data_IF_872043087973
#
_entry.id   IF_872043087973
#
_cell.length_a   1.000
_cell.length_b   1.000
_cell.length_c   1.000
_cell.angle_alpha   90.00
_cell.angle_beta   90.00
_cell.angle_gamma   90.00
#
_symmetry.space_group_name_H-M   'P 1'
#
loop_
_entity.id
_entity.type
_entity.pdbx_description
1 polymer ?
#
# COMPACT_ATOMS: atom_id res chain seq x y z
N UNK A 1 -13.70 12.36 9.34
CA UNK A 1 -13.68 11.42 9.24
C UNK A 1 -13.92 10.97 8.01
N UNK A 2 -13.06 9.73 7.60
CA UNK A 2 -12.70 9.06 6.43
C UNK A 2 -14.04 8.92 5.60
N UNK A 3 -14.09 9.38 4.30
CA UNK A 3 -15.48 9.69 3.55
C UNK A 3 -14.72 8.57 1.73
N UNK A 4 -15.30 7.37 2.06
CA UNK A 4 -14.97 5.74 1.23
C UNK A 4 -15.41 6.29 -0.25
N UNK A 5 -16.86 6.78 -0.89
CA UNK A 5 -17.13 7.53 -1.54
C UNK A 5 -16.10 8.32 -2.21
N UNK A 6 -15.81 8.99 -1.67
CA UNK A 6 -14.36 10.08 -2.22
C UNK A 6 -13.63 9.82 -2.35
N UNK A 7 -12.95 8.82 -1.23
CA UNK A 7 -11.81 8.23 -1.52
C UNK A 7 -11.67 7.41 -2.72
N UNK A 8 -12.28 6.88 -3.33
CA UNK A 8 -12.61 5.72 -4.60
C UNK A 8 -12.94 6.82 -6.01
N UNK A 9 -13.83 7.39 -5.78
CA UNK A 9 -13.91 8.42 -6.75
C UNK A 9 -12.75 9.08 -7.29
N UNK A 10 -12.31 9.99 -6.31
CA UNK A 10 -10.76 10.91 -6.27
C UNK A 10 -9.45 9.47 -6.62
N UNK A 11 -9.63 8.32 -6.32
CA UNK A 11 -8.72 7.40 -6.90
C UNK A 11 -8.79 7.21 -8.16
N UNK A 12 -10.18 6.98 -8.31
CA UNK A 12 -10.88 6.87 -9.97
C UNK A 12 -10.25 7.84 -10.98
N UNK A 13 -10.54 9.14 -10.69
CA UNK A 13 -10.22 10.03 -11.37
C UNK A 13 -8.73 10.53 -11.73
N UNK A 14 -7.73 10.52 -10.60
CA UNK A 14 -6.53 10.36 -10.77
C UNK A 14 -6.36 9.66 -11.49
N UNK A 15 -6.03 8.43 -11.32
CA UNK A 15 -5.81 7.37 -11.96
C UNK A 15 -6.40 7.72 -13.98
N UNK A 16 -7.50 7.63 -14.30
CA UNK A 16 -7.94 8.39 -15.27
C UNK A 16 -7.21 9.29 -15.85
N UNK A 17 -6.42 10.14 -15.14
CA UNK A 17 -6.07 11.36 -15.67
C UNK A 17 -4.64 11.12 -16.75
N UNK A 18 -4.15 9.88 -15.64
CA UNK A 18 -2.23 9.97 -15.77
C UNK A 18 -2.00 8.29 -15.54
N UNK A 19 -2.99 7.20 -16.19
CA UNK A 19 -3.25 5.89 -16.04
C UNK A 19 -1.79 5.18 -16.17
N UNK A 20 -0.71 5.80 -17.43
CA UNK A 20 0.74 4.91 -18.04
C UNK A 20 1.28 5.28 -16.94
N UNK A 21 1.24 7.03 -16.36
CA UNK A 21 2.52 7.57 -15.29
C UNK A 21 2.77 6.58 -14.39
N UNK A 22 1.35 6.27 -13.77
CA UNK A 22 0.97 5.61 -12.59
C UNK A 22 1.34 3.87 -12.84
N UNK A 23 0.81 3.41 -13.71
CA UNK A 23 1.36 2.53 -13.93
C UNK A 23 2.51 1.91 -14.14
N UNK A 24 3.40 2.70 -14.65
CA UNK A 24 5.16 2.95 -15.14
C UNK A 24 5.61 3.05 -14.14
N UNK A 25 5.51 4.25 -12.73
CA UNK A 25 5.84 4.11 -11.36
C UNK A 25 5.68 2.80 -10.88
N UNK A 26 4.64 2.48 -10.79
CA UNK A 26 4.34 1.12 -10.21
C UNK A 26 5.24 0.25 -10.33
N UNK A 27 5.08 -0.40 -11.60
CA UNK A 27 6.30 -0.75 -12.75
C UNK A 27 7.29 -1.10 -11.67
N UNK A 28 8.30 0.20 -11.90
CA UNK A 28 9.24 0.25 -11.67
C UNK A 28 9.45 -0.13 -10.41
N UNK A 29 8.66 0.92 -9.29
CA UNK A 29 8.76 0.44 -7.74
C UNK A 29 8.79 -1.01 -7.70
N UNK A 30 7.53 -1.92 -8.65
CA UNK A 30 7.68 -3.42 -8.26
C UNK A 30 9.11 -4.00 -8.50
N UNK A 31 10.13 -3.78 -9.79
CA UNK A 31 10.88 -4.19 -10.58
C UNK A 31 12.10 -4.43 -9.79
N UNK A 32 12.00 -2.86 -9.05
CA UNK A 32 13.60 -2.61 -8.45
C UNK A 32 13.62 -3.13 -7.20
N UNK A 33 12.31 -3.57 -6.26
CA UNK A 33 12.23 -4.18 -5.35
C UNK A 33 12.68 -5.93 -5.50
N UNK A 34 11.76 -6.33 -6.82
CA UNK A 34 12.07 -7.45 -7.02
C UNK A 34 13.51 -8.14 -7.25
N UNK A 35 13.94 -7.73 -7.96
CA UNK A 35 15.55 -7.55 -8.71
C UNK A 35 16.59 -7.46 -7.47
N UNK A 36 16.09 -6.39 -6.51
CA UNK A 36 16.87 -6.01 -5.15
C UNK A 36 16.91 -7.14 -4.51
N UNK A 37 15.88 -8.13 -4.57
CA UNK A 37 15.83 -9.03 -3.57
C UNK A 37 14.73 -8.52 -2.29
N UNK A 38 14.23 -7.75 -2.55
CA UNK A 38 13.40 -7.19 -1.56
C UNK A 38 14.29 -5.73 -0.30
N UNK A 39 15.64 -5.52 -0.67
CA UNK A 39 16.45 -4.56 -0.35
C UNK A 39 15.48 -3.34 -0.91
N UNK A 40 15.46 -2.62 -2.14
CA UNK A 40 14.73 -1.65 -2.09
C UNK A 40 13.15 -1.23 -2.29
N UNK A 41 12.56 -2.27 -1.21
CA UNK A 41 11.21 -2.38 -1.07
C UNK A 41 10.69 -1.31 -0.57
N UNK A 42 11.56 -0.62 0.74
CA UNK A 42 11.04 0.72 1.27
C UNK A 42 10.87 2.08 0.59
N UNK A 43 12.34 2.10 0.39
CA UNK A 43 12.99 2.77 -0.93
C UNK A 43 11.40 3.70 -1.93
N UNK A 44 11.24 2.12 -2.60
CA UNK A 44 10.44 2.34 -3.84
C UNK A 44 8.92 2.25 -3.18
N UNK A 45 8.64 1.72 -2.11
CA UNK A 45 7.29 1.93 -1.48
C UNK A 45 7.16 4.10 -1.34
N UNK A 46 8.70 4.56 -0.74
CA UNK A 46 8.18 5.42 0.02
C UNK A 46 8.34 6.97 -1.16
N UNK A 47 8.85 6.21 -2.25
CA UNK A 47 9.40 7.03 -3.67
C UNK A 47 7.96 6.84 -4.32
N UNK A 48 7.41 5.74 -4.75
CA UNK A 48 5.98 5.65 -4.97
C UNK A 48 4.56 7.00 -4.46
N UNK A 49 4.94 6.31 -3.35
CA UNK A 49 3.65 7.50 -2.71
C UNK A 49 4.40 9.12 -2.27
N UNK A 50 5.59 8.99 -2.60
CA UNK A 50 6.01 10.86 -2.85
C UNK A 50 5.89 11.04 -3.67
N UNK A 51 5.49 10.19 -5.06
CA UNK A 51 5.66 10.53 -6.33
C UNK A 51 3.47 11.08 -6.67
N UNK A 52 3.07 9.98 -5.86
CA UNK A 52 1.58 9.64 -5.86
C UNK A 52 0.97 11.25 -5.39
N UNK A 53 1.58 11.44 -4.03
CA UNK A 53 1.21 12.66 -2.97
C UNK A 53 1.40 13.96 -3.50
N UNK A 54 2.94 14.18 -4.36
CA UNK A 54 3.31 15.24 -5.06
C UNK A 54 2.13 15.70 -6.39
N UNK A 55 1.93 14.47 -7.20
CA UNK A 55 0.53 14.58 -8.10
C UNK A 55 -0.68 15.02 -7.48
N UNK A 56 -1.04 14.11 -6.75
CA UNK A 56 -2.79 14.29 -5.89
C UNK A 56 -2.67 15.87 -5.39
N UNK A 57 -1.77 16.53 -4.96
CA UNK A 57 -1.74 17.64 -4.16
C UNK A 57 -1.48 18.80 -5.28
N UNK A 58 -0.59 19.07 -6.10
CA UNK A 58 -0.21 19.85 -6.63
C UNK A 58 -0.50 19.68 -8.40
N UNK A 59 -0.65 18.82 -8.79
CA UNK A 59 -1.01 18.90 -10.04
C UNK A 59 0.57 17.85 -10.83
N UNK A 60 1.48 18.12 -9.97
CA UNK A 60 2.46 18.00 -10.94
C UNK A 60 3.63 16.12 -10.95
N UNK A 61 3.64 15.61 -12.09
CA UNK A 61 4.39 14.13 -12.26
C UNK A 61 5.63 14.34 -11.92
N UNK A 62 5.99 14.02 -10.90
CA UNK A 62 7.40 14.20 -10.44
C UNK A 62 7.87 12.85 -10.26
N UNK A 63 8.44 11.95 -11.55
CA UNK A 63 8.12 10.28 -11.25
C UNK A 63 10.04 10.33 -10.32
N UNK A 64 10.64 11.57 -10.96
CA UNK A 64 12.09 11.55 -10.34
C UNK A 64 12.32 11.21 -8.81
N UNK A 65 10.87 11.81 -8.19
CA UNK A 65 10.64 11.12 -6.49
C UNK A 65 10.76 10.21 -5.93
N UNK A 66 11.07 8.66 -7.35
CA UNK A 66 10.56 7.41 -7.32
C UNK A 66 12.32 7.45 -6.66
N UNK A 67 13.26 7.83 -6.78
CA UNK A 67 14.79 7.63 -6.82
C UNK A 67 14.93 8.74 -5.37
N UNK A 68 14.43 9.52 -4.87
CA UNK A 68 14.94 10.57 -3.58
C UNK A 68 14.89 10.38 -2.13
N UNK A 69 14.23 8.58 -2.26
CA UNK A 69 13.69 8.56 -0.80
C UNK A 69 14.83 7.35 -0.09
N UNK A 70 16.24 6.96 -0.86
CA UNK A 70 17.36 6.38 0.03
C UNK A 70 17.69 6.56 1.17
N UNK A 71 16.89 6.67 2.67
CA UNK A 71 16.95 6.99 4.09
C UNK A 71 16.88 5.88 4.87
N UNK A 72 17.62 5.88 5.58
CA UNK A 72 18.23 4.49 6.25
C UNK A 72 16.83 4.18 7.07
N UNK A 73 16.03 4.98 7.56
CA UNK A 73 14.76 4.47 8.12
C UNK A 73 13.27 4.25 6.90
N UNK A 74 13.55 4.54 6.09
CA UNK A 74 12.76 3.92 4.61
C UNK A 74 13.27 2.09 4.66
N UNK A 75 14.13 1.95 4.84
CA UNK A 75 15.25 0.88 4.38
C UNK A 75 15.01 -0.31 5.57
N UNK A 76 14.75 0.61 6.55
CA UNK A 76 14.22 -0.14 7.84
C UNK A 76 12.95 -0.59 7.78
N UNK A 77 11.72 0.11 7.38
CA UNK A 77 10.72 0.49 7.37
C UNK A 77 9.93 -0.84 6.11
N UNK A 78 10.84 -0.99 4.97
CA UNK A 78 10.94 -1.46 4.22
C UNK A 78 11.18 -3.15 4.53
N UNK A 79 12.13 -3.43 5.05
CA UNK A 79 12.72 -4.52 5.79
C UNK A 79 11.51 -5.34 6.92
N UNK A 80 11.10 -4.36 7.68
CA UNK A 80 10.52 -4.80 8.87
C UNK A 80 8.74 -5.15 8.29
N UNK A 81 8.54 -4.61 7.09
CA UNK A 81 7.38 -4.47 6.43
C UNK A 81 7.99 -5.66 5.56
N UNK A 82 8.35 -6.25 4.87
CA UNK A 82 8.91 -7.59 4.26
C UNK A 82 9.08 -8.63 5.28
N UNK A 83 9.44 -8.67 6.50
CA UNK A 83 9.31 -9.58 7.54
C UNK A 83 8.24 -9.84 8.02
N UNK A 84 7.30 -8.79 8.21
CA UNK A 84 5.93 -9.17 8.91
C UNK A 84 4.98 -9.97 7.52
N UNK A 85 5.06 -9.52 6.08
CA UNK A 85 4.46 -10.47 5.00
C UNK A 85 5.28 -11.92 5.21
N UNK A 86 6.58 -12.12 5.69
CA UNK A 86 6.96 -13.45 5.39
C UNK A 86 6.34 -14.39 6.49
N UNK A 87 6.39 -13.27 7.44
CA UNK A 87 5.54 -14.36 8.61
C UNK A 87 4.51 -14.46 8.81
N UNK A 88 3.65 -14.06 8.09
CA UNK A 88 2.15 -14.19 7.48
C UNK A 88 2.42 -15.45 6.43
N UNK A 89 3.70 -15.74 5.68
CA UNK A 89 3.48 -16.63 4.72
C UNK A 89 4.34 -18.32 5.50
N UNK A 90 5.17 -18.25 6.68
CA UNK A 90 5.87 -19.26 6.97
C UNK A 90 5.35 -19.29 8.21
N UNK A 91 4.88 -18.42 9.41
CA UNK A 91 4.18 -18.83 10.43
C UNK A 91 3.04 -20.08 10.54
N UNK A 92 3.04 -21.15 10.79
CA UNK A 92 2.14 -21.87 10.44
C UNK A 92 1.47 -21.47 11.82
N UNK A 93 -0.15 -20.59 11.87
CA UNK A 93 -1.10 -20.67 12.18
C UNK A 93 -1.61 -21.92 12.57
N UNK A 94 -1.66 -22.42 13.77
CA UNK A 94 -2.32 -23.50 14.28
C UNK A 94 -4.30 -23.60 13.50
N UNK A 95 -4.24 -23.30 12.22
CA UNK A 95 -5.83 -23.21 11.90
C UNK A 95 -6.02 -25.11 11.37
N UNK A 96 -5.60 -26.10 11.52
CA UNK A 96 -6.19 -27.17 11.11
C UNK A 96 -6.78 -27.82 12.08
N UNK A 97 -6.84 -26.90 13.24
CA UNK A 97 -7.83 -27.20 14.50
C UNK A 97 -8.79 -26.80 13.97
N UNK A 98 -9.09 -25.57 13.09
CA UNK A 98 -10.48 -25.10 13.34
C UNK A 98 -11.32 -25.24 11.94
N UNK A 99 -12.72 -25.46 11.86
CA UNK A 99 -13.01 -25.92 10.46
C UNK A 99 -12.55 -24.68 8.97
N UNK A 100 -12.77 -25.63 8.21
CA UNK A 100 -11.97 -24.61 6.73
C UNK A 100 -12.74 -22.86 6.98
N UNK A 101 -13.80 -23.26 7.31
CA UNK A 101 -14.55 -21.45 6.99
C UNK A 101 -13.65 -20.67 7.90
N UNK A 102 -14.03 -21.16 9.27
CA UNK A 102 -12.96 -20.53 10.31
C UNK A 102 -11.37 -20.08 10.09
N UNK A 103 -10.93 -21.03 9.86
CA UNK A 103 -9.42 -21.28 9.36
C UNK A 103 -9.09 -19.76 8.35
N UNK A 104 -10.41 -19.40 7.48
CA UNK A 104 -10.50 -18.87 6.13
C UNK A 104 -10.52 -17.16 6.83
N UNK A 105 -11.36 -17.13 7.72
CA UNK A 105 -11.93 -15.86 8.37
C UNK A 105 -10.85 -15.27 9.47
N UNK A 106 -9.54 -16.49 9.74
CA UNK A 106 -8.51 -15.95 10.85
C UNK A 106 -7.48 -15.11 10.02
N UNK A 107 -7.73 -16.28 8.67
CA UNK A 107 -6.00 -15.61 7.77
C UNK A 107 -6.68 -14.41 7.39
N UNK A 108 -8.54 -14.14 6.58
CA UNK A 108 -8.39 -13.08 6.38
C UNK A 108 -8.08 -11.86 7.54
N UNK A 109 -8.71 -11.88 8.61
CA UNK A 109 -8.52 -11.05 10.05
C UNK A 109 -7.08 -10.67 10.48
N UNK A 110 -6.10 -11.72 10.33
CA UNK A 110 -4.52 -11.53 10.38
C UNK A 110 -3.85 -10.70 9.44
N UNK A 111 -4.69 -11.18 7.63
CA UNK A 111 -4.14 -9.93 6.86
C UNK A 111 -4.54 -8.50 6.79
N UNK A 112 -5.79 -8.39 7.30
CA UNK A 112 -6.60 -7.24 7.20
C UNK A 112 -5.55 -6.13 8.54
N UNK A 113 -5.04 -6.97 10.36
CA UNK A 113 -4.57 -6.40 10.96
C UNK A 113 -3.11 -6.13 10.37
N UNK A 114 -2.66 -6.76 9.69
CA UNK A 114 -1.27 -6.57 9.17
C UNK A 114 -1.57 -4.83 8.11
N UNK A 115 -2.58 -5.01 7.14
CA UNK A 115 -3.18 -3.85 6.51
C UNK A 115 -3.15 -2.70 6.83
N UNK A 116 -3.94 -2.75 7.97
CA UNK A 116 -3.88 -2.26 8.95
C UNK A 116 -3.44 -0.93 9.68
N UNK A 117 -1.99 -1.77 10.24
CA UNK A 117 -0.77 -1.69 10.98
C UNK A 117 0.29 -1.05 9.41
N UNK A 118 0.45 -1.31 8.81
CA UNK A 118 0.95 -0.92 7.34
C UNK A 118 0.07 0.14 6.89
N UNK A 119 -0.81 0.92 6.62
CA UNK A 119 -1.90 1.63 6.16
C UNK A 119 -1.30 3.12 5.51
N UNK A 120 -0.87 3.22 6.89
CA UNK A 120 -0.29 5.07 5.84
C UNK A 120 1.36 4.99 6.55
N UNK A 121 2.00 4.28 6.99
CA UNK A 121 3.55 4.43 7.46
C UNK A 121 4.28 5.02 6.17
N UNK A 122 3.75 4.44 5.06
CA UNK A 122 5.07 4.97 4.01
C UNK A 122 4.27 6.22 3.45
N UNK A 123 3.29 6.69 3.42
CA UNK A 123 2.69 8.13 3.42
C UNK A 123 3.07 9.39 4.34
N UNK A 124 3.12 8.52 5.68
CA UNK A 124 3.96 9.62 6.91
C UNK A 124 5.45 9.19 6.14
N UNK A 125 6.22 8.76 6.13
CA UNK A 125 8.08 8.41 5.74
C UNK A 125 7.98 9.26 4.56
N UNK A 126 7.30 9.28 3.11
CA UNK A 126 7.53 10.08 2.22
C UNK A 126 6.90 11.32 2.24
N UNK A 127 6.13 11.97 3.16
CA UNK A 127 5.58 13.39 3.49
C UNK A 127 6.81 13.96 4.73
N UNK A 128 6.77 13.36 5.68
CA UNK A 128 6.88 13.89 6.74
C UNK A 128 8.62 13.47 7.55
N UNK A 129 9.11 12.61 6.48
CA UNK A 129 10.31 12.42 6.73
C UNK A 129 10.88 11.52 8.12
N UNK A 130 10.01 11.15 9.33
CA UNK A 130 10.26 10.82 10.38
C UNK A 130 11.10 9.39 10.47
N UNK A 131 10.93 8.68 11.51
CA UNK A 131 11.46 7.46 12.08
C UNK A 131 10.29 6.35 11.40
N UNK A 132 10.01 5.44 10.74
CA UNK A 132 9.24 4.23 10.98
C UNK A 132 8.29 4.10 11.75
N UNK A 133 9.19 3.79 13.05
CA UNK A 133 7.96 3.46 14.38
C UNK A 133 7.33 4.72 15.02
N UNK A 134 7.54 5.94 14.54
CA UNK A 134 6.54 7.33 14.74
C UNK A 134 6.02 7.30 12.71
N UNK A 135 6.16 6.93 12.20
CA UNK A 135 5.23 6.90 11.02
C UNK A 135 3.78 5.73 11.27
N UNK A 136 4.10 4.78 11.83
CA UNK A 136 3.59 3.31 12.47
C UNK A 136 2.37 4.12 13.39
N UNK A 137 3.07 5.13 14.32
CA UNK A 137 2.20 5.73 15.49
C UNK A 137 1.28 6.57 14.89
N UNK A 138 1.61 6.88 14.35
CA UNK A 138 1.13 8.30 13.59
C UNK A 138 -0.42 7.61 13.05
N UNK A 139 -0.05 6.40 12.29
CA UNK A 139 -0.68 6.17 10.90
C UNK A 139 -1.85 5.64 12.09
N UNK A 140 -1.80 4.86 13.05
CA UNK A 140 -2.66 4.36 13.97
C UNK A 140 -3.58 5.20 14.39
N UNK A 141 -2.82 6.55 14.90
CA UNK A 141 -3.55 7.85 15.20
C UNK A 141 -4.63 8.09 14.45
N UNK A 142 -4.43 8.21 13.17
CA UNK A 142 -4.85 8.62 12.19
C UNK A 142 -6.35 7.83 11.81
N UNK A 143 -6.22 6.82 11.79
CA UNK A 143 -6.97 5.53 11.77
C UNK A 143 -8.15 5.79 12.75
N UNK A 144 -7.68 5.81 13.86
CA UNK A 144 -8.59 6.03 15.48
C UNK A 144 -9.01 7.57 15.23
N UNK A 145 -9.22 8.23 14.56
CA UNK A 145 -9.47 9.76 14.72
C UNK A 145 -10.29 9.46 13.47
N UNK A 146 -10.10 8.88 12.32
CA UNK A 146 -11.08 8.96 11.66
C UNK A 146 -11.98 8.00 11.37
N UNK A 147 -11.91 6.82 12.12
CA UNK A 147 -12.91 6.05 11.97
C UNK A 147 -12.25 4.37 11.87
N UNK A 148 -12.31 3.61 12.39
CA UNK A 148 -11.60 2.34 12.19
C UNK A 148 -12.42 1.33 11.43
N UNK A 149 -13.78 1.45 11.49
CA UNK A 149 -14.52 0.62 10.53
C UNK A 149 -14.17 1.18 9.40
N UNK A 150 -14.36 1.91 8.54
CA UNK A 150 -13.95 2.74 7.26
C UNK A 150 -12.49 2.43 6.82
N UNK A 151 -11.57 2.45 7.64
CA UNK A 151 -10.46 1.63 7.31
C UNK A 151 -10.23 0.16 6.89
N UNK A 152 -10.86 -0.62 7.94
CA UNK A 152 -11.41 -1.78 7.74
C UNK A 152 -12.16 -1.99 6.52
N UNK A 153 -13.02 -1.74 6.15
CA UNK A 153 -13.60 -1.82 4.91
C UNK A 153 -12.91 -1.62 3.20
N UNK A 154 -11.81 -0.29 3.59
CA UNK A 154 -10.72 -0.30 2.47
C UNK A 154 -9.64 -1.47 2.14
N UNK A 155 -9.23 -1.95 3.53
CA UNK A 155 -8.30 -2.75 3.68
C UNK A 155 -8.83 -4.27 2.95
N UNK A 156 -10.37 -4.39 3.61
CA UNK A 156 -10.83 -5.83 3.11
C UNK A 156 -10.98 -5.07 1.56
N UNK A 157 -11.58 -4.18 0.93
CA UNK A 157 -11.61 -3.88 -0.31
C UNK A 157 -10.45 -3.79 -1.07
N UNK A 158 -9.05 -3.69 -1.03
CA UNK A 158 -8.03 -3.89 -1.32
C UNK A 158 -7.45 -4.91 -1.45
N UNK A 159 -7.86 -5.85 0.15
CA UNK A 159 -7.33 -7.35 0.15
C UNK A 159 -7.85 -8.01 -1.22
N UNK A 160 -9.15 -7.94 -1.99
CA UNK A 160 -10.19 -8.96 -2.49
C UNK A 160 -9.02 -8.82 -3.88
N UNK A 161 -8.01 -7.49 -4.22
CA UNK A 161 -6.97 -7.74 -5.08
C UNK A 161 -6.65 -9.22 -5.21
N UNK A 162 -5.72 -9.77 -3.89
CA UNK A 162 -5.51 -10.95 -3.85
C UNK A 162 -6.08 -12.09 -4.27
N UNK A 163 -7.46 -12.19 -4.68
CA UNK A 163 -8.67 -13.16 -4.95
C UNK A 163 -8.69 -13.34 -6.38
N UNK A 164 -8.28 -12.24 -7.46
CA UNK A 164 -8.23 -12.30 -8.73
C UNK A 164 -7.33 -13.22 -9.18
N UNK A 165 -7.92 -14.18 -9.94
CA UNK A 165 -6.69 -15.42 -10.27
C UNK A 165 -6.17 -15.46 -10.99
N UNK A 166 -4.63 -15.13 -11.13
CA UNK A 166 -3.51 -15.24 -11.80
C UNK A 166 -3.11 -16.34 -12.13
N UNK A 167 -2.58 -16.95 -13.26
CA UNK A 167 -1.96 -18.30 -13.71
C UNK A 167 -3.11 -19.06 -14.48
N UNK A 168 -4.22 -18.55 -15.04
CA UNK A 168 -4.91 -19.32 -16.31
C UNK A 168 -4.92 -18.11 -17.75
N UNK A 169 -4.17 -17.13 -17.42
CA UNK A 169 -3.92 -16.07 -18.68
C UNK A 169 -2.26 -16.03 -19.35
N UNK A 170 -1.94 -15.12 -20.64
CA UNK A 170 -0.87 -14.69 -20.95
C UNK A 170 -0.02 -14.12 -19.46
N UNK A 171 1.61 -14.49 -19.41
CA UNK A 171 1.95 -13.84 -18.23
C UNK A 171 2.24 -12.77 -18.53
N UNK A 172 2.38 -11.97 -19.70
CA UNK A 172 2.10 -10.24 -19.80
C UNK A 172 0.78 -9.38 -19.36
N UNK A 173 -0.46 -10.39 -19.35
CA UNK A 173 -1.56 -10.22 -18.75
C UNK A 173 -1.69 -10.42 -17.33
N UNK A 174 -0.57 -11.05 -17.13
CA UNK A 174 -1.29 -11.48 -15.41
C UNK A 174 0.05 -10.30 -14.67
N UNK A 175 1.10 -10.14 -15.10
CA UNK A 175 1.97 -8.88 -14.61
C UNK A 175 0.97 -7.60 -14.97
N UNK A 176 0.77 -7.22 -16.22
CA UNK A 176 -0.50 -6.46 -16.41
C UNK A 176 -1.28 -5.83 -15.16
N UNK A 177 -2.27 -7.03 -14.85
CA UNK A 177 -2.77 -6.93 -14.00
C UNK A 177 -2.61 -6.97 -12.38
N UNK A 178 -1.40 -7.50 -12.46
CA UNK A 178 -0.65 -7.19 -10.89
C UNK A 178 -0.06 -5.59 -10.64
N UNK A 179 0.58 -5.14 -11.85
CA UNK A 179 0.76 -3.96 -11.75
C UNK A 179 -0.52 -2.75 -11.21
N UNK A 180 -1.52 -2.81 -12.13
CA UNK A 180 -2.72 -2.22 -12.63
C UNK A 180 -3.07 -2.18 -10.70
N UNK A 181 -3.44 -3.49 -10.19
CA UNK A 181 -4.41 -3.85 -8.81
C UNK A 181 -3.05 -3.11 -8.16
N UNK A 182 -1.79 -3.45 -7.86
CA UNK A 182 -0.65 -2.64 -6.89
C UNK A 182 -0.80 -1.15 -6.89
N UNK A 183 -1.28 -0.81 -7.91
CA UNK A 183 -0.97 0.76 -8.42
C UNK A 183 -2.24 1.44 -7.72
N UNK A 184 -3.38 0.89 -7.89
CA UNK A 184 -4.21 1.19 -7.46
C UNK A 184 -4.83 1.21 -6.30
N UNK A 185 -4.58 0.09 -5.38
CA UNK A 185 -4.28 0.10 -4.02
C UNK A 185 -3.17 0.68 -3.57
N UNK A 186 -2.22 1.16 -4.01
CA UNK A 186 -1.12 2.21 -3.48
C UNK A 186 -2.09 3.85 -3.42
N UNK A 187 -2.78 4.03 -4.89
CA UNK A 187 -3.39 5.04 -5.05
C UNK A 187 -4.59 5.31 -3.71
N UNK A 188 -5.08 4.15 -3.60
CA UNK A 188 -6.33 4.57 -2.56
C UNK A 188 -5.83 4.82 -1.24
N UNK A 189 -4.29 4.17 -0.96
CA UNK A 189 -4.06 4.67 0.39
C UNK A 189 -3.37 6.10 0.49
N UNK A 190 -2.45 6.39 -0.63
CA UNK A 190 -2.39 7.74 -1.08
C UNK A 190 -3.96 8.98 -0.64
N UNK A 191 -4.79 8.79 -1.81
CA UNK A 191 -6.13 9.69 -1.65
C UNK A 191 -6.61 9.37 -0.23
N UNK A 192 -6.88 8.67 0.66
CA UNK A 192 -7.26 8.38 1.96
C UNK A 192 -6.30 9.21 3.06
N UNK A 193 -5.04 9.18 2.80
CA UNK A 193 -4.13 9.49 3.50
C UNK A 193 -4.61 11.19 3.59
N UNK A 194 -4.42 11.72 2.36
CA UNK A 194 -4.48 12.78 1.86
C UNK A 194 -5.69 13.86 2.09
N UNK A 195 -6.66 12.62 2.11
CA UNK A 195 -7.83 13.37 2.75
C UNK A 195 -8.25 13.40 4.17
N UNK A 196 -7.59 13.12 4.99
CA UNK A 196 -7.26 13.10 6.34
C UNK A 196 -5.99 13.98 6.47
N UNK A 197 -5.26 14.05 6.14
CA UNK A 197 -4.29 14.74 6.40
C UNK A 197 -3.66 15.80 5.29
N UNK A 198 -5.06 17.25 4.98
CA UNK A 198 -4.69 18.03 3.90
C UNK A 198 -3.58 19.04 4.23
N UNK A 199 -2.82 19.37 3.41
CA UNK A 199 -1.71 20.43 3.71
C UNK A 199 -2.53 21.76 4.17
N UNK A 200 -1.33 22.59 4.97
CA UNK A 200 -1.95 24.07 5.46
C UNK A 200 -1.97 24.48 4.16
#
# INVERSE_FOLDING_TARGET
MLNLTQVLLVTLRIFAHNPLGILWVTFVALLFSFVSFGILIGPMQVGFNAVMLRYLRQGEWVPELLWQQFRRQVFLAGWVYLALLLVGLVVPLPLQRFSPVVAELLRLAANTVLGLLWFYPFQYLAERHGSWTWAVREGWHLILRAGVPAHVLLVLLIQLINYVPTGTSLPLLDLFVLVLLVGISGLIGVVAYAQLNPQP
#
